data_IF_535286328314
#
_entry.id   IF_535286328314
#
_cell.length_a   1.000
_cell.length_b   1.000
_cell.length_c   1.000
_cell.angle_alpha   90.00
_cell.angle_beta   90.00
_cell.angle_gamma   90.00
#
_symmetry.space_group_name_H-M   'P 1'
#
loop_
_entity.id
_entity.type
_entity.pdbx_description
1 polymer ?
#
# COMPACT_ATOMS: atom_id res chain seq x y z
N UNK A 1 10.29 59.29 20.15
CA UNK A 1 11.62 58.69 19.28
C UNK A 1 11.64 57.34 19.84
N UNK A 2 11.70 57.13 21.24
CA UNK A 2 11.79 55.91 22.05
C UNK A 2 11.05 55.14 21.69
N UNK A 3 9.77 55.40 22.02
CA UNK A 3 8.76 54.75 22.24
C UNK A 3 8.01 54.48 21.22
N UNK A 4 8.28 54.28 19.99
CA UNK A 4 7.67 53.78 18.61
C UNK A 4 8.81 53.05 18.55
N UNK A 5 9.86 53.31 18.52
CA UNK A 5 10.77 51.94 18.55
C UNK A 5 10.68 51.01 19.32
N UNK A 6 9.99 50.67 20.20
CA UNK A 6 9.47 49.67 21.36
C UNK A 6 8.20 48.90 20.15
N UNK A 7 7.25 49.81 19.83
CA UNK A 7 5.62 49.33 19.36
C UNK A 7 6.71 48.43 18.19
N UNK A 8 7.47 49.12 16.99
CA UNK A 8 7.92 48.30 15.54
C UNK A 8 8.65 46.91 16.42
N UNK A 9 9.64 47.06 17.20
CA UNK A 9 10.23 45.47 17.77
C UNK A 9 8.82 44.67 18.28
N UNK A 10 8.11 45.17 19.05
CA UNK A 10 6.85 43.83 19.52
C UNK A 10 6.51 43.61 18.21
N UNK A 11 5.76 44.52 16.86
CA UNK A 11 5.18 44.33 15.84
C UNK A 11 6.01 42.87 14.84
N UNK A 12 7.50 43.29 14.90
CA UNK A 12 8.10 42.48 13.99
C UNK A 12 8.37 40.89 14.75
N UNK A 13 8.30 40.91 16.36
CA UNK A 13 8.45 39.83 16.63
C UNK A 13 7.09 39.03 16.62
N UNK A 14 5.77 39.53 16.67
CA UNK A 14 4.62 38.94 16.66
C UNK A 14 4.20 38.63 15.34
N UNK A 15 4.87 39.15 14.18
CA UNK A 15 4.74 39.11 12.97
C UNK A 15 5.76 37.63 12.40
N UNK A 16 6.64 37.99 12.46
CA UNK A 16 7.79 36.67 13.04
C UNK A 16 7.24 35.24 13.71
N UNK A 17 6.93 35.39 14.52
CA UNK A 17 6.48 34.32 15.64
C UNK A 17 5.23 33.51 15.08
N UNK A 18 4.25 34.43 14.24
CA UNK A 18 3.27 34.01 13.51
C UNK A 18 3.80 33.10 12.18
N UNK A 19 4.72 33.67 11.35
CA UNK A 19 5.45 33.17 10.78
C UNK A 19 5.97 31.58 10.48
N UNK A 20 6.43 31.92 11.87
CA UNK A 20 7.52 30.46 12.27
C UNK A 20 6.24 29.53 12.66
N UNK A 21 5.26 29.88 13.09
CA UNK A 21 3.55 28.84 13.87
C UNK A 21 3.45 28.20 12.89
N UNK A 22 3.28 29.30 11.91
CA UNK A 22 2.59 28.58 10.03
C UNK A 22 3.45 27.62 9.64
N UNK A 23 4.95 28.39 9.16
CA UNK A 23 5.95 27.19 8.53
C UNK A 23 5.63 26.06 9.28
N UNK A 24 5.72 25.87 11.09
CA UNK A 24 5.60 24.95 11.64
C UNK A 24 4.36 23.97 11.67
N UNK A 25 3.27 24.53 11.36
CA UNK A 25 1.97 23.71 11.12
C UNK A 25 1.84 23.00 9.75
N UNK A 26 2.75 23.96 9.11
CA UNK A 26 2.51 23.68 7.27
C UNK A 26 3.72 22.28 7.51
N UNK A 27 4.78 22.36 8.15
CA UNK A 27 5.86 20.83 8.24
C UNK A 27 5.05 20.15 8.61
N UNK A 28 4.53 20.47 10.04
CA UNK A 28 3.72 19.14 10.66
C UNK A 28 2.48 18.50 9.52
N UNK A 29 1.55 19.16 9.27
CA UNK A 29 0.87 18.77 7.85
C UNK A 29 1.32 17.38 6.79
N UNK A 30 2.72 18.71 6.45
CA UNK A 30 3.37 17.66 5.42
C UNK A 30 4.24 16.69 6.24
N UNK A 31 4.41 16.30 7.27
CA UNK A 31 5.13 15.00 8.15
C UNK A 31 3.70 14.53 8.17
N UNK A 32 2.67 14.67 8.21
CA UNK A 32 1.53 13.90 8.67
C UNK A 32 0.80 12.90 7.24
N UNK A 33 0.84 14.48 6.28
CA UNK A 33 -0.01 13.96 4.76
C UNK A 33 1.77 13.53 3.70
N UNK A 34 2.42 13.34 4.31
CA UNK A 34 3.74 12.67 3.85
C UNK A 34 3.62 11.53 3.25
N UNK A 35 2.62 10.55 2.98
CA UNK A 35 1.96 9.22 2.33
C UNK A 35 0.63 9.63 1.42
N UNK A 36 0.34 10.82 1.53
CA UNK A 36 -1.07 10.86 0.76
C UNK A 36 -0.40 12.06 -1.07
N UNK A 37 0.43 11.87 -1.00
CA UNK A 37 0.57 12.56 -2.41
C UNK A 37 1.30 12.24 -4.07
N UNK A 38 1.38 10.92 -3.81
CA UNK A 38 1.50 9.85 -4.87
C UNK A 38 0.51 8.86 -4.85
N UNK A 39 -0.74 9.02 -6.39
CA UNK A 39 -0.81 8.66 -6.39
C UNK A 39 -0.34 6.68 -6.68
N UNK A 40 -0.27 5.89 -5.44
CA UNK A 40 0.32 4.91 -5.81
C UNK A 40 -0.66 3.76 -6.80
N UNK A 41 0.00 4.08 -7.88
CA UNK A 41 -0.09 3.33 -9.06
C UNK A 41 0.09 1.69 -8.75
N UNK A 42 -1.21 0.86 -9.10
CA UNK A 42 -0.79 -0.56 -8.59
C UNK A 42 0.23 -1.16 -9.56
N UNK A 43 0.81 -2.30 -9.55
CA UNK A 43 2.01 -3.10 -10.29
C UNK A 43 1.19 -3.53 -11.70
N UNK A 44 2.00 -2.93 -12.78
CA UNK A 44 1.11 -3.13 -14.16
C UNK A 44 0.83 -4.57 -14.18
N UNK A 45 1.78 -5.38 -13.70
CA UNK A 45 1.61 -7.05 -13.83
C UNK A 45 0.24 -7.47 -13.52
N UNK A 46 -0.23 -6.72 -12.55
CA UNK A 46 -1.95 -7.23 -12.19
C UNK A 46 -2.52 -7.34 -13.63
N UNK A 47 -2.26 -6.34 -14.47
CA UNK A 47 -3.54 -6.40 -15.72
C UNK A 47 -4.56 -5.32 -15.40
N UNK A 48 -4.60 -4.91 -14.22
CA UNK A 48 -5.84 -3.82 -13.88
C UNK A 48 -6.15 -2.57 -14.43
N UNK A 49 -6.08 -2.46 -16.03
CA UNK A 49 -6.23 -1.27 -16.52
C UNK A 49 -6.72 0.19 -15.47
N UNK A 50 -5.69 1.07 -15.27
CA UNK A 50 -6.25 2.51 -14.56
C UNK A 50 -6.90 2.73 -14.04
N UNK A 51 -8.70 2.55 -13.42
CA UNK A 51 -9.43 2.72 -13.12
C UNK A 51 -9.57 2.34 -11.42
N UNK A 52 -8.33 2.05 -10.82
CA UNK A 52 -8.40 1.64 -9.50
C UNK A 52 -7.96 3.31 -9.08
N UNK A 53 -8.87 4.37 -8.69
CA UNK A 53 -8.66 5.62 -8.42
C UNK A 53 -8.08 5.70 -6.89
N UNK A 54 -8.23 4.95 -6.12
CA UNK A 54 -7.88 5.17 -4.99
C UNK A 54 -8.20 4.11 -3.67
N UNK A 55 -6.76 3.47 -3.55
CA UNK A 55 -6.37 3.03 -2.25
C UNK A 55 -6.90 3.41 -0.82
N UNK A 56 -7.70 2.35 -0.36
CA UNK A 56 -8.48 2.53 0.96
C UNK A 56 -7.39 2.61 2.06
N UNK A 57 -6.41 1.94 1.45
CA UNK A 57 -5.15 2.11 2.03
C UNK A 57 -3.80 1.79 1.40
N UNK A 58 -3.03 2.33 1.29
CA UNK A 58 -1.83 2.31 1.23
C UNK A 58 -0.47 2.44 1.78
N UNK A 59 0.55 1.59 1.87
CA UNK A 59 1.74 1.71 2.91
C UNK A 59 3.16 0.89 1.41
N UNK A 60 3.99 1.59 1.50
CA UNK A 60 4.93 1.54 0.59
C UNK A 60 6.28 1.34 2.04
N UNK A 61 6.82 0.32 2.22
CA UNK A 61 8.27 0.31 2.80
C UNK A 61 9.43 -0.01 2.40
N UNK A 62 9.69 0.18 0.79
CA UNK A 62 10.67 0.31 -0.14
C UNK A 62 11.45 1.50 0.72
N UNK A 63 13.13 1.15 0.55
CA UNK A 63 14.01 2.28 1.15
C UNK A 63 15.35 1.66 1.21
N UNK A 64 16.17 2.48 1.29
CA UNK A 64 17.50 2.30 1.39
C UNK A 64 18.30 2.60 -0.11
N UNK A 65 19.73 1.78 0.11
CA UNK A 65 20.18 2.40 -1.46
C UNK A 65 20.07 0.96 -2.97
N UNK A 66 19.53 0.48 -2.28
CA UNK A 66 18.89 -0.64 -3.83
C UNK A 66 17.54 -0.83 -3.67
N UNK A 67 16.62 -0.13 -3.18
CA UNK A 67 15.16 0.25 -2.99
C UNK A 67 14.31 -0.93 -2.71
N UNK A 68 15.22 -1.92 -2.06
CA UNK A 68 14.80 -3.23 -1.57
C UNK A 68 13.23 -2.83 -0.30
N UNK A 69 12.47 -3.91 -0.12
CA UNK A 69 10.88 -3.12 0.39
C UNK A 69 9.79 -4.16 -0.17
N UNK A 70 8.71 -3.57 0.66
CA UNK A 70 7.72 -4.52 0.52
C UNK A 70 6.72 -2.92 0.44
N UNK A 71 5.46 -2.71 -0.57
CA UNK A 71 4.62 -2.25 -0.67
C UNK A 71 2.95 -3.16 -0.13
N UNK A 72 1.89 -2.42 -0.16
CA UNK A 72 0.58 -2.91 0.15
C UNK A 72 -0.42 -1.83 -0.14
N UNK A 73 -1.42 -2.74 -1.08
CA UNK A 73 -2.51 -1.65 -1.08
C UNK A 73 -3.70 -2.31 -1.09
N UNK A 74 -4.33 -1.30 -0.39
CA UNK A 74 -6.07 -1.63 -0.16
C UNK A 74 -7.06 -0.93 -0.74
N UNK A 75 -7.75 -1.67 -1.85
CA UNK A 75 -8.61 -0.88 -2.74
C UNK A 75 -10.07 -1.92 -2.51
N UNK A 76 -10.91 -0.67 -1.59
CA UNK A 76 -12.43 -1.03 -1.68
C UNK A 76 -13.00 -0.84 -2.86
N UNK A 77 -14.35 -1.64 -3.45
CA UNK A 77 -15.23 -1.28 -4.47
C UNK A 77 -16.26 -1.36 -4.24
N UNK A 78 -17.46 -0.41 -4.60
CA UNK A 78 -18.77 -0.33 -4.85
C UNK A 78 -19.17 -1.72 -4.93
N UNK A 79 -20.52 -2.31 -4.83
CA UNK A 79 -20.46 -3.78 -5.57
C UNK A 79 -21.03 -3.33 -7.24
N UNK A 80 -20.86 -2.48 -7.75
CA UNK A 80 -21.38 -2.11 -9.37
C UNK A 80 -19.97 -2.29 -9.68
N UNK A 81 -19.03 -1.34 -9.17
CA UNK A 81 -17.68 -1.71 -9.60
C UNK A 81 -16.70 -2.96 -9.00
N UNK A 82 -16.85 -3.57 -8.44
CA UNK A 82 -16.76 -5.00 -8.02
C UNK A 82 -17.51 -6.05 -8.82
N UNK A 83 -18.84 -5.91 -9.22
CA UNK A 83 -19.11 -6.99 -10.45
C UNK A 83 -18.33 -6.45 -12.30
N UNK A 84 -18.00 -5.55 -12.08
CA UNK A 84 -17.40 -5.02 -13.30
C UNK A 84 -15.68 -5.79 -13.08
N UNK A 85 -15.22 -5.79 -11.83
CA UNK A 85 -14.01 -6.24 -11.32
C UNK A 85 -13.63 -7.51 -11.45
N UNK A 86 -15.01 -8.38 -11.22
CA UNK A 86 -14.89 -9.87 -11.47
C UNK A 86 -15.38 -10.22 -12.43
N UNK A 87 -16.12 -9.64 -13.23
CA UNK A 87 -16.17 -9.88 -15.01
C UNK A 87 -15.06 -9.59 -15.37
N UNK A 88 -13.71 -8.61 -15.11
CA UNK A 88 -12.29 -8.56 -15.59
C UNK A 88 -11.32 -9.89 -15.06
N UNK A 89 -11.59 -10.03 -14.20
CA UNK A 89 -10.45 -10.88 -13.79
C UNK A 89 -11.04 -12.29 -13.58
N UNK A 90 -12.35 -12.90 -14.41
CA UNK A 90 -12.36 -14.05 -15.01
C UNK A 90 -11.57 -14.46 -15.93
N UNK A 91 -11.49 -13.32 -16.87
CA UNK A 91 -10.38 -13.46 -18.32
C UNK A 91 -9.12 -13.08 -17.88
N UNK A 92 -8.56 -12.63 -17.55
CA UNK A 92 -7.55 -11.90 -17.20
C UNK A 92 -6.26 -13.18 -16.88
N UNK A 93 -4.85 -12.34 -17.59
CA UNK A 93 -3.88 -13.14 -17.84
C UNK A 93 -3.46 -13.43 -15.85
N UNK A 94 -3.10 -14.59 -15.47
CA UNK A 94 -2.17 -14.59 -14.01
C UNK A 94 -3.19 -14.80 -12.95
N UNK A 95 -4.90 -14.15 -13.51
CA UNK A 95 -5.77 -14.15 -12.11
C UNK A 95 -6.35 -15.67 -12.31
N UNK A 96 -6.38 -16.50 -10.83
CA UNK A 96 -7.47 -17.46 -10.76
C UNK A 96 -8.02 -17.59 -9.50
N UNK A 97 -9.39 -18.35 -9.55
CA UNK A 97 -10.14 -18.22 -8.11
C UNK A 97 -9.68 -19.34 -7.42
N UNK A 98 -10.09 -18.64 -6.24
CA UNK A 98 -9.33 -19.17 -5.17
C UNK A 98 -10.13 -20.54 -4.72
N UNK A 99 -9.10 -21.22 -3.84
CA UNK A 99 -8.23 -21.26 -3.10
C UNK A 99 -7.18 -20.95 -3.41
N UNK A 100 -6.15 -20.13 -3.08
CA UNK A 100 -4.64 -20.03 -3.79
C UNK A 100 -3.81 -21.43 -3.36
N UNK A 101 -3.00 -21.50 -4.52
CA UNK A 101 -2.85 -23.23 -4.50
C UNK A 101 -1.01 -23.01 -4.54
N UNK A 102 -0.34 -24.22 -4.47
CA UNK A 102 1.12 -24.63 -4.78
C UNK A 102 1.78 -23.57 -3.61
N UNK A 103 3.01 -23.42 -4.86
CA UNK A 103 4.02 -22.26 -4.05
C UNK A 103 3.68 -21.18 -3.66
N UNK A 104 2.94 -20.33 -4.50
CA UNK A 104 1.58 -19.52 -3.87
C UNK A 104 1.38 -19.15 -2.72
N UNK A 105 0.93 -20.51 -1.99
CA UNK A 105 0.43 -20.87 -0.99
C UNK A 105 1.32 -20.50 -0.04
N UNK A 106 2.29 -21.18 0.08
CA UNK A 106 3.40 -21.51 0.63
C UNK A 106 4.09 -19.59 0.93
N UNK A 107 4.48 -19.07 0.02
CA UNK A 107 4.73 -17.97 -0.27
C UNK A 107 4.06 -16.49 0.56
N UNK A 108 2.47 -16.90 0.38
CA UNK A 108 1.68 -16.03 1.10
C UNK A 108 1.31 -15.82 2.36
N UNK A 109 1.07 -17.46 2.67
CA UNK A 109 0.75 -17.70 3.65
C UNK A 109 1.39 -18.90 4.76
N UNK A 110 2.62 -19.15 4.09
CA UNK A 110 3.67 -19.90 5.01
C UNK A 110 3.41 -21.59 4.68
N UNK A 111 3.77 -22.25 4.75
CA UNK A 111 3.54 -23.70 4.46
C UNK A 111 4.58 -24.72 6.12
N UNK A 112 4.19 -25.64 6.21
CA UNK A 112 4.80 -26.67 6.83
C UNK A 112 4.89 -27.90 5.87
N UNK A 113 6.02 -28.40 5.82
CA UNK A 113 6.93 -29.08 5.13
C UNK A 113 7.60 -30.02 5.93
N UNK A 114 7.56 -31.55 5.81
CA UNK A 114 8.50 -32.11 6.66
C UNK A 114 8.48 -31.66 8.14
N UNK A 115 6.99 -31.42 9.20
CA UNK A 115 7.40 -30.82 10.45
C UNK A 115 8.56 -29.26 10.73
N UNK A 116 8.54 -28.88 9.24
CA UNK A 116 9.47 -27.45 9.58
C UNK A 116 8.49 -26.44 8.71
N UNK A 117 8.12 -25.75 9.72
CA UNK A 117 7.29 -24.30 9.31
C UNK A 117 8.01 -23.48 8.42
N UNK A 118 7.64 -23.14 7.14
CA UNK A 118 8.04 -21.52 7.15
C UNK A 118 7.19 -20.56 7.12
N UNK A 119 7.67 -19.69 7.67
CA UNK A 119 6.27 -18.40 7.52
C UNK A 119 6.36 -18.21 6.11
N UNK A 120 5.35 -16.94 5.76
CA UNK A 120 5.29 -16.10 5.03
C UNK A 120 6.56 -15.10 4.10
N UNK A 121 6.34 -15.01 3.25
CA UNK A 121 7.35 -14.32 2.80
C UNK A 121 7.21 -13.01 2.15
N UNK A 122 6.10 -12.96 2.04
CA UNK A 122 5.05 -11.27 1.88
C UNK A 122 4.64 -10.81 3.16
N UNK A 123 5.50 -10.45 4.01
CA UNK A 123 5.13 -9.88 5.60
C UNK A 123 4.58 -8.86 5.59
N UNK A 124 3.93 -7.97 7.07
CA UNK A 124 3.97 -6.81 7.11
C UNK A 124 5.32 -6.55 8.12
N UNK A 125 5.42 -5.39 8.73
CA UNK A 125 6.05 -4.84 9.70
C UNK A 125 5.56 -5.60 11.15
N UNK A 126 5.13 -6.53 11.77
CA UNK A 126 4.98 -7.52 12.48
C UNK A 126 4.96 -8.61 12.42
N UNK A 127 5.72 -9.05 11.04
CA UNK A 127 6.00 -10.43 10.48
C UNK A 127 5.07 -10.90 10.36
N UNK A 128 3.40 -10.71 10.23
CA UNK A 128 2.18 -11.54 9.90
C UNK A 128 2.32 -11.56 8.05
N UNK A 129 1.52 -12.26 7.60
CA UNK A 129 1.49 -12.49 6.10
C UNK A 129 0.34 -11.19 5.68
N UNK A 130 1.40 -10.29 4.76
CA UNK A 130 0.68 -8.86 4.46
C UNK A 130 -0.59 -9.18 3.82
N UNK A 131 -1.36 -10.16 2.98
CA UNK A 131 -2.43 -10.16 2.57
C UNK A 131 -3.44 -11.02 3.44
N UNK A 132 -4.64 -10.87 3.58
CA UNK A 132 -5.06 -11.40 4.81
C UNK A 132 -5.39 -12.40 3.55
N UNK A 133 -5.86 -13.55 4.80
CA UNK A 133 -6.71 -14.92 4.09
C UNK A 133 -7.86 -14.75 3.64
N UNK A 134 -8.67 -15.18 2.10
CA UNK A 134 -9.92 -15.00 1.99
C UNK A 134 -9.94 -16.53 1.27
N UNK A 135 -11.67 -16.45 1.60
CA UNK A 135 -12.67 -17.52 0.76
C UNK A 135 -12.85 -17.46 -0.66
N UNK A 136 -13.48 -16.92 -0.88
CA UNK A 136 -14.51 -16.75 -1.79
C UNK A 136 -13.72 -15.59 -2.79
N UNK A 137 -13.11 -15.51 -3.96
CA UNK A 137 -12.86 -14.58 -5.15
C UNK A 137 -11.72 -14.97 -5.83
N UNK A 138 -10.95 -14.32 -6.11
CA UNK A 138 -9.55 -14.49 -7.45
C UNK A 138 -8.00 -14.06 -6.34
N UNK A 139 -7.38 -14.71 -7.31
CA UNK A 139 -5.70 -14.36 -6.54
C UNK A 139 -4.72 -14.16 -7.72
N UNK A 140 -3.93 -13.47 -7.80
CA UNK A 140 -3.00 -13.28 -8.72
C UNK A 140 -1.54 -13.16 -8.05
N UNK A 141 -0.70 -14.07 -8.89
CA UNK A 141 1.35 -14.28 -8.21
C UNK A 141 2.04 -14.46 -9.67
N UNK A 142 2.62 -13.15 -9.49
CA UNK A 142 3.52 -12.99 -10.34
C UNK A 142 5.28 -12.95 -9.74
N UNK A 143 5.89 -13.75 -10.31
CA UNK A 143 7.44 -13.86 -9.90
C UNK A 143 8.38 -12.75 -10.63
N UNK A 144 8.95 -11.48 -10.16
CA UNK A 144 9.27 -10.63 -10.98
C UNK A 144 10.93 -11.23 -11.59
N UNK A 145 11.18 -11.77 -10.53
CA UNK A 145 12.78 -12.32 -10.63
C UNK A 145 13.00 -12.86 -9.02
N UNK A 146 14.75 -13.38 -8.97
CA UNK A 146 14.93 -14.15 -7.78
C UNK A 146 14.26 -13.22 -6.35
N UNK A 147 13.37 -13.93 -5.66
CA UNK A 147 12.88 -13.11 -4.62
C UNK A 147 12.48 -12.18 -4.71
N UNK A 148 11.70 -11.53 -5.57
CA UNK A 148 10.98 -10.75 -6.09
C UNK A 148 9.15 -10.84 -6.49
N UNK A 149 8.61 -10.71 -6.32
CA UNK A 149 7.46 -10.33 -6.93
C UNK A 149 6.02 -9.93 -6.24
N UNK A 150 4.88 -10.13 -6.99
CA UNK A 150 3.92 -8.96 -7.15
C UNK A 150 2.69 -10.13 -6.77
N UNK A 151 1.90 -9.88 -5.60
CA UNK A 151 0.38 -10.71 -5.42
C UNK A 151 -0.09 -10.05 -4.76
N UNK A 152 -2.00 -10.61 -5.33
CA UNK A 152 -2.76 -9.72 -4.88
C UNK A 152 -3.87 -10.95 -4.50
N UNK A 153 -5.23 -10.57 -3.68
CA UNK A 153 -6.29 -11.47 -3.81
C UNK A 153 -7.51 -10.20 -3.65
N UNK A 154 -8.49 -10.63 -4.62
CA UNK A 154 -9.94 -10.13 -4.49
C UNK A 154 -10.38 -11.06 -3.38
N UNK A 155 -10.99 -10.26 -2.78
CA UNK A 155 -12.18 -11.01 -1.77
C UNK A 155 -13.42 -10.51 -2.41
N UNK A 156 -14.23 -11.54 -2.95
CA UNK A 156 -15.88 -11.31 -3.80
C UNK A 156 -16.57 -11.28 -2.66
N UNK A 157 -16.45 -10.92 -1.14
CA UNK A 157 -17.88 -11.12 0.13
C UNK A 157 -17.20 -9.45 0.31
N UNK A 158 -16.16 -9.08 0.65
CA UNK A 158 -15.70 -7.48 1.25
C UNK A 158 -15.78 -6.75 -0.07
N UNK A 159 -15.67 -7.50 -1.09
CA UNK A 159 -15.15 -6.45 -2.44
C UNK A 159 -13.90 -5.44 -2.43
N UNK A 160 -13.26 -6.08 -1.94
CA UNK A 160 -11.99 -5.40 -1.67
C UNK A 160 -10.43 -5.85 -2.26
N UNK A 161 -10.05 -5.98 -2.56
CA UNK A 161 -8.57 -5.81 -3.61
C UNK A 161 -7.40 -5.73 -2.58
N UNK A 162 -7.00 -6.73 -2.27
CA UNK A 162 -5.69 -6.25 -1.61
C UNK A 162 -4.19 -6.91 -2.32
N UNK A 163 -3.39 -6.48 -2.42
CA UNK A 163 -1.82 -6.00 -3.32
C UNK A 163 -1.22 -6.21 -2.58
N UNK A 164 -0.05 -7.23 -2.63
CA UNK A 164 1.68 -6.93 -2.53
C UNK A 164 2.44 -7.18 -3.12
N UNK A 165 3.51 -5.99 -2.71
CA UNK A 165 4.74 -6.61 -3.19
C UNK A 165 5.94 -6.59 -2.52
N UNK A 166 6.91 -7.63 -3.02
CA UNK A 166 7.94 -7.79 -2.76
C UNK A 166 9.43 -7.33 -3.32
N UNK A 167 10.25 -6.22 -3.15
CA UNK A 167 11.36 -6.07 -4.13
C UNK A 167 12.41 -6.53 -3.13
N UNK A 168 13.85 -6.88 -3.73
CA UNK A 168 14.60 -7.73 -2.99
C UNK A 168 15.72 -7.19 -4.22
#
# INVERSE_FOLDING_TARGET
MKQERKRDAVWFGAAFGLVLLVALAFGLVQLFAGGWGEQASLPQELGLDGTLEKPAAFWDGHGGFHGDGTAYWEIAFSPEEAAALEKSLQGAQGWQPLPVDGDAQALLYGAERQGHYSGPYLTGQDGEALLPPVEEGYWFFYNKQTDSYTAAVYDSQSHTLYCGELDT
#
